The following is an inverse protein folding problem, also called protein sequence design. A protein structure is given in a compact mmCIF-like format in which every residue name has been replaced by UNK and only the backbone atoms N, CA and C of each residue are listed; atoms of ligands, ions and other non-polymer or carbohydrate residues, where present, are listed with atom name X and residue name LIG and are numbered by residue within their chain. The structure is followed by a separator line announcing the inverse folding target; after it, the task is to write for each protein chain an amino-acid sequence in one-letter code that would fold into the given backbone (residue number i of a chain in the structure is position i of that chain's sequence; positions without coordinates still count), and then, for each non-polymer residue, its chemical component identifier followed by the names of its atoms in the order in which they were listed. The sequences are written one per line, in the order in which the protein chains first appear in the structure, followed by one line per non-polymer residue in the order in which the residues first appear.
data_IF_334263602606
#
_entry.id   IF_334263602606
#
_cell.length_a   1.000
_cell.length_b   1.000
_cell.length_c   1.000
_cell.angle_alpha   90.00
_cell.angle_beta   90.00
_cell.angle_gamma   90.00
#
_symmetry.space_group_name_H-M   'P 1'
#
loop_
_entity.id
_entity.type
_entity.pdbx_description
1 polymer ?
#
# COMPACT_ATOMS: atom_id res chain seq x y z
N UNK A 1 18.98 -34.10 -71.71
CA UNK A 1 19.29 -33.11 -72.23
C UNK A 1 19.40 -32.03 -71.34
N UNK A 2 20.22 -30.81 -71.47
CA UNK A 2 21.32 -30.47 -70.81
C UNK A 2 20.86 -29.75 -69.17
N UNK A 3 22.28 -29.84 -68.31
CA UNK A 3 23.47 -29.47 -68.23
C UNK A 3 24.00 -28.20 -67.33
N UNK A 4 24.52 -28.29 -66.30
CA UNK A 4 25.56 -26.94 -66.14
C UNK A 4 24.88 -25.63 -65.37
N UNK A 5 25.69 -25.52 -63.93
CA UNK A 5 26.52 -25.41 -63.85
C UNK A 5 26.75 -24.46 -62.32
N UNK A 6 26.92 -24.92 -61.43
CA UNK A 6 28.08 -24.56 -60.20
C UNK A 6 28.61 -22.69 -59.91
N UNK A 7 28.95 -22.77 -58.73
CA UNK A 7 29.58 -21.66 -57.64
C UNK A 7 29.45 -22.00 -56.31
N UNK A 8 30.97 -22.83 -55.93
CA UNK A 8 31.37 -22.70 -55.29
C UNK A 8 31.43 -21.24 -53.87
N UNK A 9 31.80 -21.39 -52.60
CA UNK A 9 32.75 -20.67 -52.36
C UNK A 9 32.73 -21.49 -50.38
N UNK A 10 33.75 -21.65 -49.57
CA UNK A 10 33.52 -22.08 -48.37
C UNK A 10 34.19 -20.80 -48.14
N UNK A 11 33.95 -19.98 -46.81
CA UNK A 11 34.23 -19.75 -46.25
C UNK A 11 33.97 -19.13 -44.87
N UNK A 12 34.61 -19.83 -43.64
CA UNK A 12 34.91 -19.71 -41.93
C UNK A 12 34.08 -18.02 -41.78
N UNK A 13 33.82 -18.24 -40.96
CA UNK A 13 33.83 -16.33 -40.43
C UNK A 13 32.74 -16.54 -39.15
N UNK A 14 33.22 -17.61 -37.80
CA UNK A 14 33.62 -16.73 -36.69
C UNK A 14 31.97 -16.60 -35.79
N UNK A 15 32.01 -16.98 -34.63
CA UNK A 15 31.33 -17.06 -33.42
C UNK A 15 29.70 -16.60 -33.39
N UNK A 16 28.80 -17.45 -32.14
CA UNK A 16 29.00 -17.53 -31.05
C UNK A 16 28.63 -18.98 -30.17
N UNK A 17 29.67 -18.94 -29.65
CA UNK A 17 29.45 -20.42 -29.43
C UNK A 17 28.64 -20.34 -27.45
N UNK A 18 27.31 -20.11 -27.29
CA UNK A 18 26.99 -20.51 -26.06
C UNK A 18 25.54 -21.17 -26.08
N UNK A 19 25.01 -22.58 -25.94
CA UNK A 19 24.78 -23.31 -24.81
C UNK A 19 23.02 -23.77 -25.19
N UNK A 20 23.18 -24.98 -26.21
CA UNK A 20 23.01 -26.03 -25.41
C UNK A 20 22.12 -26.14 -24.54
N UNK A 21 20.88 -26.48 -24.62
CA UNK A 21 19.69 -27.61 -25.24
C UNK A 21 19.21 -28.12 -23.64
N UNK A 22 18.53 -28.14 -22.55
CA UNK A 22 17.96 -28.63 -21.66
C UNK A 22 18.61 -29.77 -20.64
N UNK A 23 18.49 -29.50 -19.37
CA UNK A 23 17.50 -30.64 -19.00
C UNK A 23 16.54 -30.06 -18.05
N UNK A 24 15.46 -30.53 -17.99
CA UNK A 24 14.51 -30.86 -16.78
C UNK A 24 14.96 -29.98 -15.22
N UNK A 25 14.20 -29.12 -14.79
CA UNK A 25 13.55 -28.99 -13.70
C UNK A 25 12.47 -29.41 -13.40
N UNK A 26 12.50 -30.66 -13.15
CA UNK A 26 10.50 -31.06 -11.62
C UNK A 26 10.49 -30.25 -11.05
N UNK A 27 9.59 -29.15 -11.17
CA UNK A 27 9.08 -28.32 -9.69
C UNK A 27 7.63 -29.55 -10.06
N UNK A 28 7.54 -30.42 -9.05
CA UNK A 28 6.34 -30.54 -7.92
C UNK A 28 5.01 -29.50 -8.49
N UNK A 29 4.18 -30.27 -9.40
CA UNK A 29 2.65 -29.59 -9.41
C UNK A 29 2.00 -29.56 -8.03
N UNK A 30 2.26 -28.95 -7.34
CA UNK A 30 1.33 -28.85 -6.11
C UNK A 30 -0.27 -28.68 -6.61
N UNK A 31 -1.20 -29.37 -6.28
CA UNK A 31 -2.73 -29.16 -6.25
C UNK A 31 -2.91 -27.50 -5.70
N UNK A 32 -3.51 -26.48 -6.19
CA UNK A 32 -4.04 -25.33 -5.78
C UNK A 32 -5.24 -26.14 -5.06
N UNK A 33 -4.60 -25.40 -3.76
CA UNK A 33 -5.88 -25.55 -2.18
C UNK A 33 -6.58 -24.64 -2.65
N UNK A 34 -7.96 -24.77 -3.06
CA UNK A 34 -9.35 -23.62 -2.73
C UNK A 34 -9.35 -24.14 -1.32
N UNK A 35 -8.97 -22.49 -1.26
CA UNK A 35 -9.18 -22.23 0.38
C UNK A 35 -10.67 -21.01 0.16
N UNK A 36 -11.96 -22.13 0.58
CA UNK A 36 -12.82 -21.22 0.45
C UNK A 36 -12.32 -21.03 2.39
N UNK A 37 -13.41 -19.60 2.42
CA UNK A 37 -13.17 -19.32 4.12
C UNK A 37 -12.09 -19.23 4.90
N UNK A 38 -11.45 -18.37 5.20
CA UNK A 38 -10.97 -18.27 6.68
C UNK A 38 -11.08 -16.74 6.92
N UNK A 39 -12.28 -17.03 7.46
CA UNK A 39 -12.57 -15.47 8.48
C UNK A 39 -11.25 -15.25 9.35
N UNK A 40 -10.52 -14.61 8.66
CA UNK A 40 -9.08 -13.77 9.38
C UNK A 40 -8.92 -13.48 10.20
N UNK A 41 -9.03 -13.83 11.41
CA UNK A 41 -8.98 -13.21 12.52
C UNK A 41 -8.11 -11.98 12.75
N UNK A 42 -8.03 -10.85 12.95
CA UNK A 42 -7.37 -9.85 13.31
C UNK A 42 -5.85 -9.94 13.75
N UNK A 43 -5.25 -9.71 12.78
CA UNK A 43 -3.36 -9.92 13.36
C UNK A 43 -3.35 -9.19 14.25
N UNK A 44 -3.70 -8.38 14.48
CA UNK A 44 -3.54 -7.40 15.48
C UNK A 44 -4.38 -6.25 15.88
N UNK A 45 -3.77 -5.47 16.42
CA UNK A 45 -4.62 -4.06 16.98
C UNK A 45 -4.03 -2.87 16.93
N UNK A 46 -4.43 -2.12 15.90
CA UNK A 46 -4.06 -0.84 15.80
C UNK A 46 -3.98 0.34 16.99
N UNK A 47 -3.60 1.11 17.38
CA UNK A 47 -3.45 2.27 18.34
C UNK A 47 -2.94 3.60 17.93
N UNK A 48 -3.77 4.47 17.43
CA UNK A 48 -3.46 5.99 17.61
C UNK A 48 -2.75 6.17 18.48
N UNK A 49 -1.41 7.21 18.52
CA UNK A 49 -0.60 7.39 19.97
C UNK A 49 -0.90 9.07 19.78
N UNK A 50 -2.11 9.80 18.99
CA UNK A 50 -2.37 11.10 19.37
C UNK A 50 -3.53 10.77 19.77
N UNK A 51 -4.77 10.35 19.56
CA UNK A 51 -6.06 10.04 19.80
C UNK A 51 -6.81 8.91 20.40
N UNK A 52 -5.65 8.03 20.67
CA UNK A 52 -6.61 6.48 21.25
C UNK A 52 -6.72 6.20 20.29
N UNK A 53 -7.44 6.01 19.58
CA UNK A 53 -8.08 4.77 18.84
C UNK A 53 -7.58 4.02 18.26
N UNK A 54 -8.34 2.77 18.65
CA UNK A 54 -8.16 1.48 18.28
C UNK A 54 -8.64 0.81 17.32
N UNK A 55 -8.19 0.20 16.53
CA UNK A 55 -9.06 -0.75 15.29
C UNK A 55 -8.38 -2.30 15.46
N UNK A 56 -8.92 -3.35 14.74
CA UNK A 56 -8.86 -4.52 14.59
C UNK A 56 -8.27 -4.14 13.00
N UNK A 57 -6.52 -5.02 12.86
CA UNK A 57 -6.07 -4.85 11.44
C UNK A 57 -5.73 -6.23 11.13
N UNK A 58 -6.12 -6.44 9.30
CA UNK A 58 -5.77 -7.83 9.48
C UNK A 58 -4.29 -7.83 8.39
N UNK A 59 -3.74 -6.67 7.41
CA UNK A 59 -2.30 -6.64 7.31
C UNK A 59 -1.82 -5.11 7.60
N UNK A 60 -0.88 -5.57 7.39
CA UNK A 60 0.25 -4.41 7.45
C UNK A 60 1.65 -4.49 6.45
N UNK A 61 1.35 -3.27 5.31
CA UNK A 61 2.26 -3.50 4.26
C UNK A 61 1.69 -2.49 3.10
N UNK A 62 2.62 -2.53 1.56
CA UNK A 62 2.18 -1.69 1.00
C UNK A 62 0.86 -2.29 0.07
N UNK A 63 1.41 -3.39 -0.07
CA UNK A 63 0.10 -4.40 -1.04
C UNK A 63 -0.51 -5.28 0.02
N UNK A 64 -1.93 -4.76 0.23
CA UNK A 64 -2.94 -5.73 0.58
C UNK A 64 -3.05 -7.07 -0.58
N UNK A 65 -3.46 -8.03 0.51
CA UNK A 65 -3.24 -9.29 -0.24
C UNK A 65 -4.88 -8.87 -1.09
N UNK A 66 -4.83 -9.77 -2.02
CA UNK A 66 -6.26 -10.01 -2.85
C UNK A 66 -6.39 -8.75 -3.69
N UNK A 67 -5.91 -7.37 -3.85
CA UNK A 67 -6.11 -6.45 -4.42
C UNK A 67 -4.87 -6.59 -5.51
N UNK A 68 -5.39 -7.29 -6.63
CA UNK A 68 -4.28 -6.71 -8.18
C UNK A 68 -3.36 -6.20 -8.77
N UNK A 69 -4.50 -4.84 -8.57
CA UNK A 69 -4.22 -3.67 -9.20
C UNK A 69 -3.73 -2.22 -7.98
N UNK A 70 -3.70 -2.34 -6.87
CA UNK A 70 -3.29 -1.71 -6.36
C UNK A 70 -2.19 -1.36 -5.66
N UNK A 71 -1.73 -0.85 -4.94
CA UNK A 71 0.02 -0.41 -4.39
C UNK A 71 -0.08 0.89 -3.80
N UNK A 72 0.07 0.59 -2.47
CA UNK A 72 -0.05 1.56 -1.60
C UNK A 72 0.87 2.75 -1.21
N UNK A 73 1.11 3.86 -1.27
CA UNK A 73 2.07 4.76 -1.27
C UNK A 73 2.79 4.32 0.09
N UNK A 74 2.43 4.18 0.76
CA UNK A 74 3.23 3.90 2.21
C UNK A 74 2.42 2.38 2.99
N UNK A 75 3.86 2.22 3.70
CA UNK A 75 2.89 1.06 4.94
C UNK A 75 2.13 1.56 5.92
N UNK A 76 0.80 1.10 4.98
CA UNK A 76 -0.44 1.12 6.01
C UNK A 76 -0.36 -0.53 7.12
N UNK A 77 -1.49 -0.07 7.95
CA UNK A 77 -2.18 -0.87 8.95
C UNK A 77 -3.96 -1.06 8.21
N UNK A 78 -4.02 -2.10 7.45
CA UNK A 78 -5.39 -1.97 6.80
C UNK A 78 -6.36 -3.24 7.40
N UNK A 79 -7.49 -3.11 7.20
CA UNK A 79 -8.66 -4.20 7.69
C UNK A 79 -9.31 -4.49 6.50
N UNK A 80 -9.79 -5.65 6.30
CA UNK A 80 -10.48 -5.84 5.12
C UNK A 80 -11.77 -5.20 5.70
N UNK A 81 -12.84 -4.71 4.63
CA UNK A 81 -13.80 -3.59 4.40
C UNK A 81 -14.79 -5.08 4.74
N UNK A 82 -15.76 -4.56 6.41
CA UNK A 82 -16.57 -5.38 7.01
C UNK A 82 -18.06 -5.53 6.07
N UNK A 83 -18.09 -4.43 5.46
CA UNK A 83 -19.61 -3.98 4.99
C UNK A 83 -19.03 -4.84 3.28
N UNK A 84 -18.33 -5.08 3.06
CA UNK A 84 -18.37 -5.88 1.33
C UNK A 84 -17.81 -7.16 1.42
N UNK A 85 -18.66 -8.01 0.93
CA UNK A 85 -18.61 -9.38 0.61
C UNK A 85 -17.89 -9.93 -0.60
N UNK A 86 -17.01 -8.92 -0.52
CA UNK A 86 -16.30 -8.59 -2.00
C UNK A 86 -14.52 -9.06 -1.50
N UNK A 87 -13.62 -9.91 -1.60
CA UNK A 87 -12.37 -10.29 -1.48
C UNK A 87 -11.85 -9.18 -2.61
N UNK A 88 -10.82 -8.23 -1.40
CA UNK A 88 -10.77 -7.54 -2.46
C UNK A 88 -10.67 -5.78 -2.01
N UNK A 89 -11.49 -5.43 -0.84
CA UNK A 89 -12.17 -4.13 -1.10
C UNK A 89 -10.84 -4.19 0.78
N UNK A 90 -10.39 -2.82 0.96
CA UNK A 90 -9.96 -3.12 2.29
C UNK A 90 -10.01 -1.33 3.00
N UNK A 91 -10.00 -0.78 3.93
CA UNK A 91 -10.32 -0.02 4.97
C UNK A 91 -8.79 0.64 5.19
N UNK A 92 -7.98 1.69 5.03
CA UNK A 92 -6.68 1.69 5.57
C UNK A 92 -7.54 2.64 7.21
N UNK A 93 -6.58 2.19 8.48
CA UNK A 93 -6.83 2.54 9.37
C UNK A 93 -5.75 3.72 9.64
N UNK A 94 -4.49 2.88 9.33
CA UNK A 94 -3.07 4.33 9.71
C UNK A 94 -2.21 4.00 9.40
N UNK A 95 -1.04 4.68 9.34
CA UNK A 95 0.78 4.17 9.24
C UNK A 95 1.42 4.68 10.34
N UNK A 96 2.93 4.86 10.30
CA UNK A 96 3.65 5.64 10.57
C UNK A 96 3.93 6.76 10.40
N UNK A 97 4.16 7.91 11.05
CA UNK A 97 4.56 9.43 10.75
C UNK A 97 5.82 9.30 10.11
N UNK A 98 6.40 9.64 9.19
CA UNK A 98 7.33 9.95 8.45
C UNK A 98 8.63 10.15 9.10
N UNK A 99 8.00 11.22 9.86
CA UNK A 99 9.33 12.01 10.51
C UNK A 99 9.39 11.31 11.92
N UNK A 100 8.48 11.21 12.72
CA UNK A 100 9.08 10.61 14.18
C UNK A 100 8.56 9.08 14.40
N UNK A 101 7.87 8.30 13.32
CA UNK A 101 7.44 7.21 13.55
C UNK A 101 6.80 7.02 14.00
N UNK A 102 5.85 7.82 15.08
CA UNK A 102 4.87 7.54 15.73
C UNK A 102 3.22 6.87 15.02
N UNK A 103 2.71 5.68 15.69
CA UNK A 103 1.42 5.40 15.01
C UNK A 103 0.06 6.33 14.95
N UNK A 104 0.21 6.98 13.80
CA UNK A 104 -1.20 8.00 13.76
C UNK A 104 -2.40 7.27 12.82
N UNK A 105 -3.92 7.10 12.63
CA UNK A 105 -4.56 6.92 12.38
C UNK A 105 -5.11 8.11 11.06
N UNK A 106 -6.00 7.95 10.16
CA UNK A 106 -6.38 8.64 8.78
C UNK A 106 -6.55 9.53 9.44
N UNK A 107 -7.25 9.81 10.41
CA UNK A 107 -8.24 10.92 11.04
C UNK A 107 -7.51 12.25 10.67
N UNK A 108 -8.65 13.52 10.20
CA UNK A 108 -7.28 14.84 10.05
C UNK A 108 -6.89 15.48 11.11
N UNK A 109 -7.40 15.08 12.70
CA UNK A 109 -6.90 15.73 13.77
C UNK A 109 -5.38 15.18 14.23
N UNK A 110 -5.59 13.88 13.42
CA UNK A 110 -4.08 13.29 13.78
C UNK A 110 -2.97 13.23 12.84
N UNK A 111 -3.47 13.21 11.66
CA UNK A 111 -2.57 13.01 10.04
C UNK A 111 -2.73 14.08 8.99
N UNK A 112 -1.80 14.39 7.87
CA UNK A 112 -1.97 14.34 6.91
C UNK A 112 -0.66 13.82 6.31
N UNK A 113 -1.86 12.90 4.83
CA UNK A 113 -1.03 12.96 3.96
C UNK A 113 -0.57 13.10 2.57
N UNK A 114 0.51 13.67 1.63
CA UNK A 114 0.61 14.15 0.61
C UNK A 114 1.42 13.50 -0.13
N UNK A 115 2.58 13.07 0.18
CA UNK A 115 3.47 11.96 -0.36
C UNK A 115 3.89 10.83 0.88
N UNK A 116 4.15 11.17 1.82
CA UNK A 116 3.96 10.18 3.05
C UNK A 116 2.59 10.86 4.09
N UNK A 117 2.46 9.96 5.17
CA UNK A 117 2.10 10.56 6.51
C UNK A 117 2.79 11.27 7.32
N UNK A 118 2.02 12.69 7.82
CA UNK A 118 2.67 13.04 9.25
C UNK A 118 1.94 12.95 10.17
N UNK A 119 2.60 12.84 10.78
CA UNK A 119 1.28 13.30 12.49
C UNK A 119 1.27 14.67 12.32
N UNK A 120 0.05 15.50 13.00
CA UNK A 120 -0.35 16.76 12.89
C UNK A 120 1.04 17.50 13.97
N UNK A 121 1.49 17.01 14.81
CA UNK A 121 2.50 17.73 15.41
C UNK A 121 4.09 18.09 14.60
N UNK A 122 4.17 16.86 13.76
CA UNK A 122 5.56 16.99 12.53
C UNK A 122 4.92 18.12 11.58
N UNK A 123 3.76 17.76 11.13
CA UNK A 123 3.16 18.86 10.26
C UNK A 123 3.16 20.70 11.01
N UNK A 124 3.10 20.72 11.66
CA UNK A 124 2.97 21.88 12.33
C UNK A 124 4.30 22.73 12.66
N UNK A 125 5.27 21.64 13.07
CA UNK A 125 6.95 21.84 13.32
C UNK A 125 7.45 22.26 12.10
N UNK A 126 6.91 21.47 11.20
CA UNK A 126 7.61 22.26 9.04
C UNK A 126 6.56 22.55 8.56
N UNK A 127 5.77 23.34 8.71
CA UNK A 127 4.72 24.02 7.75
C UNK A 127 5.15 24.30 7.12
N UNK A 128 6.42 25.26 6.82
CA UNK A 128 7.30 25.94 5.88
C UNK A 128 7.54 24.79 4.86
N UNK A 129 7.83 23.88 5.28
CA UNK A 129 8.21 22.50 4.02
C UNK A 129 7.14 22.02 3.31
N UNK A 130 6.27 22.31 3.35
CA UNK A 130 4.83 21.94 2.73
C UNK A 130 4.58 22.78 1.59
N UNK A 131 4.37 22.76 0.19
CA UNK A 131 3.23 23.39 -0.42
C UNK A 131 2.56 24.47 -0.03
N UNK A 132 2.12 25.80 -0.75
CA UNK A 132 1.46 26.39 -0.06
C UNK A 132 -0.25 26.58 -0.45
N UNK A 133 -0.69 25.14 -1.10
CA UNK A 133 -1.82 24.41 -1.04
C UNK A 133 -2.04 24.33 0.31
N UNK A 134 -0.80 23.44 0.79
CA UNK A 134 -1.31 22.21 2.17
C UNK A 134 -1.04 23.19 3.21
N UNK A 135 -0.26 24.34 3.22
CA UNK A 135 -0.47 25.74 4.59
C UNK A 135 -1.63 26.14 4.33
N UNK A 136 -2.13 26.82 3.13
CA UNK A 136 -3.84 27.49 3.42
C UNK A 136 -4.54 26.39 3.98
N UNK A 137 -4.69 25.02 3.54
CA UNK A 137 -5.48 24.08 3.77
C UNK A 137 -5.57 24.10 5.60
N UNK A 138 -4.31 23.89 6.10
CA UNK A 138 -4.11 23.56 7.21
C UNK A 138 -4.39 25.05 7.89
N UNK A 139 -4.62 26.13 7.82
CA UNK A 139 -4.86 27.18 8.33
C UNK A 139 -6.47 27.07 8.02
N UNK A 140 -7.00 26.87 7.17
CA UNK A 140 -8.82 26.61 7.13
C UNK A 140 -9.22 25.93 8.26
N UNK A 141 -8.39 24.60 8.64
CA UNK A 141 -9.18 23.55 9.56
C UNK A 141 -8.91 24.14 10.86
N UNK A 142 -7.88 25.21 11.21
CA UNK A 142 -7.73 25.52 12.56
C UNK A 142 -9.10 26.41 12.97
N UNK A 143 -9.90 26.90 11.56
CA UNK A 143 -10.76 28.15 12.02
C UNK A 143 -11.93 26.93 12.14
N UNK A 144 -12.17 25.78 11.61
CA UNK A 144 -13.55 25.23 11.79
C UNK A 144 -13.82 24.34 12.85
N UNK A 145 -12.39 23.98 13.49
CA UNK A 145 -12.39 23.15 14.93
C UNK A 145 -13.09 23.93 15.91
N UNK A 146 -13.35 25.52 15.65
CA UNK A 146 -13.54 26.15 17.08
C UNK A 146 -15.01 26.26 17.04
N UNK A 147 -15.63 24.69 17.54
CA UNK A 147 -17.36 24.26 17.98
C UNK A 147 -17.05 24.30 19.61
N UNK A 148 -17.15 25.42 20.21
CA UNK A 148 -17.65 25.15 21.15
C UNK A 148 -18.30 24.02 22.31
N UNK A 149 -17.66 22.81 22.97
CA UNK A 149 -18.46 21.95 23.73
C UNK A 149 -19.41 22.25 24.48
N UNK A 150 -20.71 22.14 24.23
CA UNK A 150 -21.94 22.29 25.02
C UNK A 150 -22.95 22.73 24.21
N UNK A 151 -24.20 21.77 24.53
CA UNK A 151 -25.11 21.36 25.35
C UNK A 151 -25.36 20.21 25.07
N UNK A 152 -25.50 18.93 26.13
CA UNK A 152 -26.31 18.12 26.25
C UNK A 152 -27.40 18.43 27.40
N UNK A 153 -28.45 18.42 26.72
CA UNK A 153 -29.36 18.89 27.52
C UNK A 153 -29.83 17.54 27.92
N UNK A 154 -30.14 16.78 28.82
CA UNK A 154 -30.72 15.80 29.22
C UNK A 154 -32.33 16.13 29.48
N UNK A 155 -33.08 15.88 28.92
CA UNK A 155 -34.69 15.69 29.19
C UNK A 155 -35.29 14.64 29.47
N UNK A 156 -36.11 14.47 30.29
CA UNK A 156 -36.83 13.17 31.37
C UNK A 156 -37.45 12.47 30.00
#
# INVERSE_FOLDING_TARGET
MPNRCSACCMDSGRRSLREKIIPELKSSHMPRKMACETEQNPLGVFKCQLCALTAPYSYKGQQPPDCQSVVLLEECYVLRDPFTPDKGRFLIVGSRCSMCGRLVCVGPECSLFYSKRFCLPCVQDNVDAFPQEIQQDLEKRKVSSTRPAGQRSSQP
#
